data_IF_677462323846
#
_entry.id   IF_677462323846
#
_cell.length_a   1.000
_cell.length_b   1.000
_cell.length_c   1.000
_cell.angle_alpha   90.00
_cell.angle_beta   90.00
_cell.angle_gamma   90.00
#
_symmetry.space_group_name_H-M   'P 1'
#
loop_
_entity.id
_entity.type
_entity.pdbx_description
1 polymer ?
#
# COMPACT_ATOMS: atom_id res chain seq x y z
N UNK A 1 -14.63 27.79 1.92
CA UNK A 1 -15.07 27.12 0.78
C UNK A 1 -14.02 25.56 1.39
N UNK A 2 -14.68 24.68 1.83
CA UNK A 2 -14.05 23.39 2.32
C UNK A 2 -12.76 23.02 0.88
N UNK A 3 -11.51 22.99 1.07
CA UNK A 3 -10.69 22.56 0.28
C UNK A 3 -10.70 21.25 0.47
N UNK A 4 -10.78 20.88 -1.13
CA UNK A 4 -11.45 19.62 -1.54
C UNK A 4 -10.01 18.94 -1.34
N UNK A 5 -9.89 17.85 -1.00
CA UNK A 5 -8.97 16.96 -0.29
C UNK A 5 -8.55 16.35 -1.68
N UNK A 6 -7.29 15.79 -2.15
CA UNK A 6 -7.12 15.20 -3.48
C UNK A 6 -6.32 14.01 -3.46
N UNK A 7 -6.33 12.98 -4.08
CA UNK A 7 -5.80 11.24 -4.16
C UNK A 7 -5.14 11.09 -4.85
N UNK A 8 -3.74 10.34 -4.98
CA UNK A 8 -3.14 9.79 -5.72
C UNK A 8 -3.37 8.09 -5.83
N UNK A 9 -4.00 7.29 -5.80
CA UNK A 9 -3.91 5.63 -5.99
C UNK A 9 -2.90 5.28 -6.72
N UNK A 10 -1.93 4.57 -5.99
CA UNK A 10 -0.94 3.96 -6.26
C UNK A 10 -1.10 2.08 -6.69
N UNK A 11 -1.51 1.57 -7.76
CA UNK A 11 -1.72 0.43 -7.76
C UNK A 11 -0.47 -0.30 -8.57
N UNK A 12 0.59 -0.99 -8.05
CA UNK A 12 1.32 -1.89 -8.51
C UNK A 12 0.86 -3.03 -8.99
N UNK A 13 0.90 -3.44 -9.78
CA UNK A 13 1.18 -4.84 -10.68
C UNK A 13 1.97 -5.66 -11.41
N UNK A 14 1.82 -6.91 -10.83
CA UNK A 14 3.08 -8.23 -11.79
C UNK A 14 2.28 -9.07 -11.84
N UNK A 15 1.91 -9.56 -13.06
CA UNK A 15 1.05 -10.60 -13.18
C UNK A 15 -0.33 -10.86 -12.77
N UNK A 16 -0.93 -9.94 -12.71
CA UNK A 16 -2.30 -9.31 -12.41
C UNK A 16 -3.14 -9.29 -13.27
N UNK A 17 -3.21 -9.87 -14.66
CA UNK A 17 -4.16 -9.23 -15.63
C UNK A 17 -6.03 -10.41 -15.34
N UNK A 18 -5.92 -11.04 -14.59
CA UNK A 18 -7.28 -10.98 -14.34
C UNK A 18 -8.17 -10.29 -12.82
N UNK A 19 -7.11 -9.45 -12.15
CA UNK A 19 -7.46 -9.08 -11.04
C UNK A 19 -7.26 -7.50 -11.08
N UNK A 20 -6.41 -6.73 -11.98
CA UNK A 20 -6.34 -5.08 -11.97
C UNK A 20 -7.78 -4.60 -12.33
N UNK A 21 -8.43 -5.24 -13.46
CA UNK A 21 -9.56 -4.50 -13.40
C UNK A 21 -10.75 -4.44 -12.36
N UNK A 22 -10.92 -5.37 -11.54
CA UNK A 22 -11.76 -5.49 -10.43
C UNK A 22 -10.72 -5.08 -9.36
N UNK A 23 -9.54 -4.21 -9.27
CA UNK A 23 -9.13 -3.32 -8.49
C UNK A 23 -9.65 -2.18 -8.74
N UNK A 24 -9.41 -1.68 -10.22
CA UNK A 24 -9.90 -0.62 -10.84
C UNK A 24 -11.28 0.09 -10.38
N UNK A 25 -12.04 -1.04 -10.59
CA UNK A 25 -13.90 -1.10 -10.60
C UNK A 25 -13.53 -0.50 -8.94
N UNK A 26 -13.07 -1.64 -8.35
CA UNK A 26 -13.30 -0.74 -6.41
C UNK A 26 -12.73 0.17 -6.06
N UNK A 27 -11.85 0.63 -6.09
CA UNK A 27 -11.13 1.89 -6.02
C UNK A 27 -12.03 3.32 -7.25
N UNK A 28 -12.24 2.81 -7.91
CA UNK A 28 -13.20 4.20 -8.46
C UNK A 28 -14.71 3.91 -7.73
N UNK A 29 -15.40 3.04 -7.59
CA UNK A 29 -16.57 2.88 -6.79
C UNK A 29 -16.53 3.22 -5.54
N UNK A 30 -15.45 2.95 -4.85
CA UNK A 30 -15.01 4.01 -3.77
C UNK A 30 -14.97 5.51 -4.10
N UNK A 31 -14.22 5.96 -4.58
CA UNK A 31 -13.90 7.38 -4.65
C UNK A 31 -15.20 7.92 -5.14
N UNK A 32 -15.93 7.11 -5.79
CA UNK A 32 -17.14 7.83 -6.56
C UNK A 32 -18.12 9.03 -5.98
N UNK A 33 -18.56 8.66 -4.89
CA UNK A 33 -19.47 9.38 -4.19
C UNK A 33 -18.76 10.39 -2.77
N UNK A 34 -17.27 10.74 -3.54
CA UNK A 34 -16.36 11.36 -2.28
C UNK A 34 -16.13 13.01 -2.43
N UNK A 35 -16.10 13.39 -2.47
CA UNK A 35 -16.15 15.01 -3.18
C UNK A 35 -14.39 14.96 -2.71
N UNK A 36 -13.38 14.19 -3.56
CA UNK A 36 -11.51 13.88 -3.58
C UNK A 36 -11.66 14.03 -4.91
N UNK A 37 -10.48 14.98 -5.51
CA UNK A 37 -10.08 14.87 -6.93
C UNK A 37 -8.90 13.95 -6.81
N UNK A 38 -9.16 12.60 -7.70
CA UNK A 38 -8.14 11.50 -7.57
C UNK A 38 -7.66 11.42 -8.87
N UNK A 39 -6.42 10.99 -9.22
CA UNK A 39 -5.97 10.22 -10.29
C UNK A 39 -5.50 8.87 -9.26
N UNK A 40 -5.32 8.00 -10.54
CA UNK A 40 -5.35 6.38 -10.00
C UNK A 40 -3.66 6.02 -11.37
N UNK A 41 -3.10 5.85 -10.81
CA UNK A 41 -1.85 5.26 -11.07
C UNK A 41 -1.32 3.55 -11.29
N UNK A 42 -1.31 3.31 -12.23
CA UNK A 42 -0.96 1.27 -12.97
C UNK A 42 0.39 1.30 -12.75
N UNK A 43 1.06 0.79 -12.22
CA UNK A 43 2.45 0.43 -12.14
C UNK A 43 2.52 -1.06 -12.36
N UNK A 44 2.86 -1.74 -13.60
CA UNK A 44 3.23 -2.76 -14.20
C UNK A 44 4.45 -2.77 -14.35
N UNK A 45 5.07 -3.68 -13.15
CA UNK A 45 6.28 -4.10 -13.02
C UNK A 45 6.86 -5.11 -13.82
N UNK A 46 6.62 -4.75 -15.61
CA UNK A 46 7.07 -5.35 -16.40
C UNK A 46 6.12 -7.14 -16.52
N UNK A 47 5.10 -7.07 -16.71
CA UNK A 47 4.13 -8.16 -16.77
C UNK A 47 4.66 -8.79 -17.82
N UNK A 48 4.55 -10.37 -17.78
CA UNK A 48 4.37 -11.37 -18.74
C UNK A 48 3.37 -12.01 -19.67
N UNK A 49 1.95 -11.44 -18.25
CA UNK A 49 0.67 -12.31 -18.20
C UNK A 49 -0.20 -11.12 -19.07
N UNK A 50 0.14 -10.68 -19.87
CA UNK A 50 -0.81 -9.23 -20.49
C UNK A 50 -1.26 -8.08 -19.62
N UNK A 51 -0.79 -8.41 -18.02
CA UNK A 51 -1.64 -7.01 -17.42
C UNK A 51 -1.98 -5.20 -17.87
N UNK A 52 -0.55 -5.24 -18.47
CA UNK A 52 -0.39 -3.96 -19.16
C UNK A 52 -1.12 -3.36 -20.39
N UNK A 53 -1.49 -4.88 -21.15
CA UNK A 53 -2.62 -4.63 -22.48
C UNK A 53 -3.71 -4.83 -21.85
N UNK A 54 -3.91 -5.79 -20.56
CA UNK A 54 -5.33 -5.12 -20.21
C UNK A 54 -6.05 -4.29 -19.90
N UNK A 55 -5.00 -3.49 -19.22
CA UNK A 55 -5.09 -2.06 -18.25
C UNK A 55 -5.17 -0.98 -19.78
N UNK A 56 -4.26 -0.77 -20.79
CA UNK A 56 -4.52 0.10 -21.86
C UNK A 56 -6.02 -0.16 -23.12
N UNK A 57 -6.64 -1.86 -23.04
CA UNK A 57 -7.99 -1.92 -23.31
C UNK A 57 -9.17 -0.86 -23.04
N UNK A 58 -8.92 -0.61 -21.84
CA UNK A 58 -9.82 -0.21 -20.73
C UNK A 58 -9.93 1.22 -20.15
N UNK A 59 -8.67 2.01 -20.79
CA UNK A 59 -8.50 3.20 -20.14
C UNK A 59 -9.89 4.39 -20.57
N UNK A 60 -10.28 3.84 -21.51
CA UNK A 60 -12.13 4.63 -21.94
C UNK A 60 -12.90 4.81 -20.56
N UNK A 61 -12.52 3.27 -20.35
CA UNK A 61 -13.62 3.06 -18.90
C UNK A 61 -13.01 3.89 -17.59
N UNK A 62 -11.85 3.62 -18.21
CA UNK A 62 -11.20 4.53 -16.96
C UNK A 62 -10.07 6.06 -16.91
N UNK A 63 -11.00 6.55 -17.27
CA UNK A 63 -10.67 8.15 -17.83
C UNK A 63 -9.06 8.81 -17.17
N UNK A 64 -9.38 8.75 -15.31
CA UNK A 64 -8.78 9.23 -14.60
C UNK A 64 -7.18 7.63 -14.25
N UNK A 65 -7.41 7.11 -14.74
CA UNK A 65 -6.07 6.10 -14.87
C UNK A 65 -4.51 5.98 -15.80
N UNK A 66 -3.35 5.77 -15.30
CA UNK A 66 -2.51 6.34 -15.98
C UNK A 66 -1.87 5.05 -16.08
N UNK A 67 -1.31 4.32 -17.01
CA UNK A 67 -0.61 2.99 -17.18
C UNK A 67 0.68 3.57 -16.97
N UNK A 68 1.69 3.30 -16.31
CA UNK A 68 2.84 2.98 -15.94
C UNK A 68 3.82 1.45 -16.13
N UNK A 69 4.81 1.61 -16.80
CA UNK A 69 5.40 0.10 -17.18
C UNK A 69 6.76 -0.11 -17.26
N UNK A 70 7.15 -1.05 -15.97
CA UNK A 70 8.84 -0.67 -16.05
C UNK A 70 9.16 -1.57 -17.24
N UNK A 71 10.58 -1.67 -17.80
CA UNK A 71 11.13 -2.42 -18.93
C UNK A 71 11.12 -4.24 -18.53
N UNK A 72 11.22 -4.22 -16.98
CA UNK A 72 11.45 -5.71 -16.17
C UNK A 72 10.50 -5.45 -14.92
N UNK A 73 10.52 -6.54 -14.38
CA UNK A 73 10.37 -6.65 -12.87
C UNK A 73 11.70 -6.58 -11.97
N UNK A 74 10.86 -4.68 -10.95
CA UNK A 74 12.18 -4.41 -10.59
C UNK A 74 11.44 -4.44 -9.32
N UNK A 75 10.53 -5.22 -8.77
CA UNK A 75 10.31 -5.59 -7.25
C UNK A 75 9.12 -4.73 -6.60
N UNK A 76 8.31 -4.87 -5.70
CA UNK A 76 7.02 -3.86 -5.47
C UNK A 76 8.03 -2.66 -4.48
N UNK A 77 9.21 -2.39 -3.67
CA UNK A 77 9.47 -1.43 -3.56
C UNK A 77 9.96 0.08 -4.80
N UNK A 78 10.33 -0.87 -5.53
CA UNK A 78 11.26 0.51 -6.74
C UNK A 78 9.68 0.70 -7.66
N UNK A 79 8.82 -0.28 -7.46
CA UNK A 79 7.60 0.27 -8.72
C UNK A 79 6.78 0.93 -7.74
N UNK A 80 6.42 0.93 -6.47
CA UNK A 80 5.70 1.75 -5.15
C UNK A 80 5.96 3.12 -5.63
N UNK A 81 7.52 2.75 -5.51
CA UNK A 81 8.89 4.60 -5.58
C UNK A 81 7.96 5.63 -6.93
N UNK A 82 8.15 4.10 -8.15
CA UNK A 82 7.97 5.00 -9.61
C UNK A 82 6.61 5.55 -8.77
N UNK A 83 5.65 5.27 -8.48
CA UNK A 83 3.94 5.38 -8.32
C UNK A 83 4.13 6.81 -7.88
N UNK A 84 5.03 6.98 -6.58
CA UNK A 84 4.97 8.30 -5.62
C UNK A 84 5.94 9.15 -6.58
N UNK A 85 6.98 8.92 -7.28
CA UNK A 85 7.22 9.91 -8.13
C UNK A 85 6.49 10.79 -9.28
N UNK A 86 5.63 9.73 -9.44
CA UNK A 86 4.83 10.35 -10.52
C UNK A 86 3.01 10.99 -10.18
N UNK A 87 3.01 10.67 -9.10
CA UNK A 87 2.23 11.21 -8.12
C UNK A 87 1.87 12.87 -8.30
N UNK A 88 0.40 13.22 -8.39
CA UNK A 88 0.46 14.54 -8.30
C UNK A 88 -0.28 15.13 -7.42
N UNK A 89 -0.90 14.04 -6.48
CA UNK A 89 -1.85 14.96 -5.77
C UNK A 89 -1.64 14.76 -4.09
N UNK A 90 -2.27 15.79 -2.91
CA UNK A 90 -1.61 15.84 -1.99
C UNK A 90 -1.73 14.84 -0.95
N UNK A 91 -2.29 13.80 -1.04
CA UNK A 91 -2.26 12.26 -0.27
C UNK A 91 -1.88 11.21 -1.44
N UNK A 92 -1.48 9.96 -1.12
CA UNK A 92 -1.09 9.33 -1.79
C UNK A 92 -1.31 8.13 -0.89
N UNK A 93 -1.86 6.70 -1.74
CA UNK A 93 -2.32 5.61 -1.13
C UNK A 93 -1.24 4.89 -1.86
N UNK A 94 -1.60 3.40 -1.60
CA UNK A 94 -1.20 1.87 -2.33
C UNK A 94 -2.13 0.96 -1.95
N UNK A 95 -2.69 1.05 -3.19
CA UNK A 95 -3.71 -0.65 -3.31
C UNK A 95 -3.14 -1.16 -4.13
N UNK A 96 -3.02 -2.60 -3.50
CA UNK A 96 -2.57 -3.97 -4.26
C UNK A 96 -3.35 -4.18 -5.46
N UNK A 97 -2.71 -4.69 -6.63
CA UNK A 97 -3.47 -4.84 -7.83
C UNK A 97 -3.99 -6.20 -7.79
N UNK A 98 -4.03 -6.47 -6.75
CA UNK A 98 -4.49 -8.50 -6.75
C UNK A 98 -6.22 -8.52 -6.13
N UNK A 99 -7.02 -7.22 -6.45
CA UNK A 99 -8.17 -7.16 -5.54
C UNK A 99 -8.39 -7.53 -4.44
N UNK A 100 -8.00 -7.22 -3.29
CA UNK A 100 -8.02 -7.73 -2.27
C UNK A 100 -9.52 -7.15 -1.27
N UNK A 101 -9.39 -5.80 -1.77
CA UNK A 101 -10.34 -5.19 -1.07
C UNK A 101 -11.30 -4.66 -1.64
N UNK A 102 -12.63 -4.88 -0.72
CA UNK A 102 -13.85 -4.48 -1.56
C UNK A 102 -14.17 -2.43 -1.87
N UNK A 103 -14.66 -2.45 -2.74
CA UNK A 103 -15.24 -0.47 -2.70
C UNK A 103 -15.67 -0.05 -0.82
N UNK A 104 -16.55 -0.54 -0.31
CA UNK A 104 -16.65 -0.11 0.89
C UNK A 104 -15.93 -0.31 1.67
N UNK A 105 -14.98 -1.05 2.41
CA UNK A 105 -13.56 -0.93 2.70
C UNK A 105 -12.63 0.18 2.49
N UNK A 106 -12.46 -0.09 1.14
CA UNK A 106 -11.65 1.36 0.22
C UNK A 106 -12.32 2.97 0.93
N UNK A 107 -13.76 2.63 0.53
CA UNK A 107 -14.06 3.90 1.12
C UNK A 107 -14.42 4.16 2.52
N UNK A 108 -14.29 3.53 3.37
CA UNK A 108 -14.08 3.78 4.54
C UNK A 108 -12.40 4.63 4.98
N UNK A 109 -11.65 3.91 4.38
CA UNK A 109 -10.03 4.71 4.47
C UNK A 109 -10.25 5.83 3.96
N UNK A 110 -10.88 5.85 2.39
CA UNK A 110 -10.98 7.56 1.45
C UNK A 110 -11.57 8.64 2.55
N UNK A 111 -12.44 8.16 3.07
CA UNK A 111 -13.52 9.10 3.41
C UNK A 111 -12.74 10.16 5.25
N UNK A 112 -11.30 9.15 5.56
CA UNK A 112 -10.92 9.77 6.37
C UNK A 112 -9.56 10.55 5.63
N UNK A 113 -9.29 10.91 4.45
CA UNK A 113 -8.25 11.82 3.96
C UNK A 113 -8.51 12.84 4.33
N UNK A 114 -7.50 14.03 4.31
CA UNK A 114 -6.90 14.40 5.74
C UNK A 114 -6.99 14.87 6.88
N UNK A 115 -7.81 13.67 7.62
CA UNK A 115 -8.34 13.87 9.25
C UNK A 115 -6.63 14.32 9.33
N UNK A 116 -5.44 13.41 8.99
CA UNK A 116 -4.26 13.48 9.39
C UNK A 116 -3.03 13.32 8.41
N UNK A 117 -1.97 13.72 8.83
CA UNK A 117 -1.08 13.28 7.62
C UNK A 117 -0.93 11.86 7.44
N UNK A 118 -0.91 10.98 7.88
CA UNK A 118 -0.95 9.65 7.96
C UNK A 118 -2.15 8.74 8.64
N UNK A 119 -2.53 8.05 7.56
CA UNK A 119 -4.32 7.23 8.14
C UNK A 119 -3.63 5.61 7.47
N UNK A 120 -3.53 4.84 8.68
CA UNK A 120 -3.35 3.56 9.01
C UNK A 120 -4.70 2.72 8.70
N UNK A 121 -4.64 1.84 7.76
CA UNK A 121 -5.79 1.28 7.79
C UNK A 121 -5.23 -0.29 8.36
N UNK A 122 -6.18 -0.73 9.49
CA UNK A 122 -5.64 -1.98 9.91
C UNK A 122 -6.49 -2.85 10.00
N UNK A 123 -6.03 -4.58 9.43
CA UNK A 123 -7.07 -5.56 9.11
C UNK A 123 -8.17 -6.12 11.20
N UNK A 124 -9.37 -5.64 10.53
CA UNK A 124 -9.46 -5.93 11.99
C UNK A 124 -10.42 -7.65 11.92
N UNK A 125 -10.68 -7.84 10.59
CA UNK A 125 -11.45 -9.71 10.60
C UNK A 125 -9.85 -10.31 10.28
N UNK A 126 -8.68 -10.44 10.76
CA UNK A 126 -7.39 -10.98 10.43
C UNK A 126 -7.60 -13.00 10.71
N UNK A 127 -8.08 -13.21 12.08
CA UNK A 127 -8.17 -14.21 12.60
C UNK A 127 -9.58 -15.07 11.60
N UNK A 128 -10.52 -14.42 10.83
CA UNK A 128 -11.36 -14.87 9.77
C UNK A 128 -11.12 -15.29 8.29
N UNK A 129 -10.32 -13.78 8.20
CA UNK A 129 -10.15 -13.98 6.75
C UNK A 129 -8.62 -14.78 6.27
N UNK A 130 -7.70 -14.90 7.37
CA UNK A 130 -6.79 -15.49 6.43
C UNK A 130 -5.79 -16.77 7.87
N UNK A 131 -4.79 -17.77 6.75
CA UNK A 131 -5.31 -18.93 7.80
C UNK A 131 -4.19 -18.43 9.12
N UNK A 132 -4.10 -19.30 10.33
CA UNK A 132 -4.06 -19.00 11.61
C UNK A 132 -2.31 -18.64 11.79
N UNK A 133 -1.78 -19.60 11.28
CA UNK A 133 -0.01 -19.00 11.11
C UNK A 133 0.10 -18.00 10.62
N UNK A 134 -0.16 -17.19 9.42
CA UNK A 134 0.00 -16.18 8.61
C UNK A 134 -0.85 -15.09 9.54
N UNK A 135 -1.54 -15.45 10.76
CA UNK A 135 -2.12 -14.33 11.22
C UNK A 135 -0.99 -14.21 12.48
N UNK A 136 -0.75 -15.19 13.13
CA UNK A 136 0.59 -15.15 14.28
C UNK A 136 1.63 -14.45 14.11
N UNK A 137 2.06 -14.99 12.71
CA UNK A 137 3.19 -14.00 12.29
C UNK A 137 3.34 -13.02 12.07
N UNK A 138 1.73 -12.48 11.56
CA UNK A 138 1.55 -10.96 11.11
C UNK A 138 1.69 -9.98 12.48
N UNK A 139 1.19 -10.97 13.70
CA UNK A 139 0.71 -10.08 14.71
C UNK A 139 2.41 -10.18 15.97
N UNK A 140 3.13 -10.72 15.61
CA UNK A 140 4.27 -11.53 15.94
C UNK A 140 5.08 -9.88 15.38
N UNK A 141 4.85 -10.07 14.12
CA UNK A 141 6.32 -8.94 13.58
C UNK A 141 5.34 -7.33 13.97
N UNK A 142 4.22 -7.13 13.86
CA UNK A 142 3.92 -6.03 14.86
C UNK A 142 4.17 -6.06 16.13
N UNK A 143 3.93 -6.44 16.77
CA UNK A 143 4.42 -6.56 18.14
C UNK A 143 6.11 -6.20 18.10
N UNK A 144 7.03 -7.00 17.49
CA UNK A 144 8.24 -6.71 17.44
C UNK A 144 8.51 -5.35 16.89
N UNK A 145 8.00 -4.62 15.75
CA UNK A 145 8.45 -3.39 15.41
C UNK A 145 7.71 -2.62 16.60
N UNK A 146 6.74 -2.81 17.21
CA UNK A 146 6.48 -2.11 18.37
C UNK A 146 7.10 -1.37 19.22
N UNK A 147 8.06 -2.93 19.52
CA UNK A 147 8.75 -2.54 20.86
C UNK A 147 9.87 -1.76 19.93
N UNK A 148 10.58 -2.33 19.00
CA UNK A 148 11.71 -1.36 18.54
C UNK A 148 11.81 0.10 18.28
N UNK A 149 10.09 0.54 17.96
CA UNK A 149 10.22 1.61 17.65
C UNK A 149 9.21 2.58 18.78
N UNK A 150 9.23 2.04 19.86
CA UNK A 150 8.74 2.50 21.08
C UNK A 150 6.98 2.80 20.48
N UNK A 151 6.39 2.03 19.53
CA UNK A 151 5.07 2.43 19.02
C UNK A 151 4.37 1.68 19.64
N UNK A 152 3.14 1.68 19.05
CA UNK A 152 1.58 1.06 19.56
C UNK A 152 0.67 0.68 18.61
N UNK A 153 1.23 0.60 17.03
CA UNK A 153 -0.27 0.70 16.35
C UNK A 153 -0.47 -0.67 16.51
N UNK A 154 -1.77 -1.24 15.75
CA UNK A 154 -2.51 -2.40 15.52
C UNK A 154 -1.89 -2.90 14.38
N UNK A 155 -1.07 -2.23 13.50
CA UNK A 155 -0.89 -2.98 11.55
C UNK A 155 0.36 -2.32 11.00
N UNK A 156 0.79 -2.60 10.95
CA UNK A 156 1.91 -1.91 9.63
C UNK A 156 2.08 -2.05 8.51
N UNK A 157 1.51 -3.72 7.94
CA UNK A 157 1.47 -3.78 6.37
C UNK A 157 -0.17 -3.64 5.56
N UNK A 158 -0.64 -2.71 6.40
CA UNK A 158 -2.32 -2.29 6.01
C UNK A 158 -2.02 -1.28 5.04
N UNK A 159 -3.18 -0.90 4.17
CA UNK A 159 -3.26 0.26 3.21
C UNK A 159 -3.20 1.49 4.20
N UNK A 160 -2.02 2.34 3.46
CA UNK A 160 -1.53 3.89 4.59
C UNK A 160 -2.04 4.72 3.42
N UNK A 161 -2.47 5.82 3.78
CA UNK A 161 -2.57 6.97 2.68
C UNK A 161 -1.44 8.06 3.57
N UNK A 162 -0.88 8.70 2.84
CA UNK A 162 0.23 9.28 3.18
C UNK A 162 -0.12 11.08 2.63
N UNK A 163 0.33 12.13 3.83
CA UNK A 163 0.60 13.49 2.87
C UNK A 163 1.75 13.08 1.88
N UNK A 164 1.50 14.29 0.65
CA UNK A 164 2.39 13.93 -0.44
C UNK A 164 3.85 14.33 0.16
N UNK A 165 4.09 15.61 0.93
CA UNK A 165 5.41 15.93 2.02
C UNK A 165 5.54 15.44 3.40
N UNK A 166 4.92 14.16 3.32
CA UNK A 166 5.53 13.19 4.13
C UNK A 166 6.17 12.29 3.24
N UNK A 167 5.72 11.34 2.41
CA UNK A 167 6.10 10.58 1.82
C UNK A 167 7.34 10.84 0.76
N UNK A 168 7.00 11.84 0.30
CA UNK A 168 8.18 12.14 -0.96
C UNK A 168 9.58 12.60 -0.43
N UNK A 169 11.06 12.01 -1.28
CA UNK A 169 11.82 11.82 -0.64
C UNK A 169 12.22 11.37 0.25
N UNK A 170 11.42 10.08 0.75
CA UNK A 170 11.66 8.95 1.41
C UNK A 170 12.81 7.54 0.92
N UNK A 171 13.72 7.95 1.47
CA UNK A 171 14.83 6.33 1.04
C UNK A 171 14.46 5.42 0.96
N UNK A 172 13.24 4.41 0.22
CA UNK A 172 13.49 3.15 0.54
C UNK A 172 14.42 2.08 0.14
N UNK A 173 14.80 1.44 1.14
CA UNK A 173 15.27 0.32 1.06
C UNK A 173 14.75 -0.89 0.76
N UNK A 174 13.92 -1.48 1.53
CA UNK A 174 13.48 -2.82 1.39
C UNK A 174 12.61 -2.95 0.08
N UNK A 175 13.01 -4.23 -0.47
CA UNK A 175 12.06 -4.28 -2.08
C UNK A 175 11.22 -5.14 -1.56
N UNK A 176 11.12 -5.92 -0.40
CA UNK A 176 10.48 -7.02 -0.26
C UNK A 176 9.16 -6.65 0.81
N UNK A 177 8.59 -7.83 1.59
CA UNK A 177 7.30 -7.72 2.09
C UNK A 177 7.64 -6.85 3.22
N UNK A 178 8.40 -6.91 3.74
CA UNK A 178 8.55 -5.24 4.97
C UNK A 178 8.64 -4.04 4.65
N UNK A 179 9.08 -3.67 3.11
CA UNK A 179 8.80 -2.22 2.73
C UNK A 179 7.68 -1.26 3.57
N UNK A 180 6.79 -1.37 3.32
CA UNK A 180 5.91 -1.03 3.89
C UNK A 180 5.70 -0.63 5.23
N UNK A 181 6.52 -1.30 5.99
CA UNK A 181 6.50 -1.08 7.62
C UNK A 181 8.09 -0.10 7.67
N UNK A 182 8.87 -0.43 6.57
CA UNK A 182 9.93 0.86 6.64
C UNK A 182 9.64 2.28 6.36
N UNK A 183 8.69 1.97 5.33
CA UNK A 183 8.14 3.35 4.83
C UNK A 183 7.23 4.08 5.85
N UNK A 184 6.11 3.35 6.55
CA UNK A 184 5.20 3.48 7.80
C UNK A 184 5.85 4.50 9.30
N UNK A 185 7.35 3.66 9.00
CA UNK A 185 8.35 3.80 10.24
C UNK A 185 8.70 5.33 10.26
N UNK A 186 9.31 5.49 8.89
CA UNK A 186 10.14 6.73 8.46
C UNK A 186 9.34 8.19 8.05
N UNK A 187 8.06 7.12 7.53
CA UNK A 187 7.03 8.65 7.69
C UNK A 187 6.92 8.87 8.97
N UNK A 188 6.53 8.21 10.03
CA UNK A 188 5.46 8.76 11.53
C UNK A 188 7.26 9.23 11.80
N UNK A 189 8.49 9.20 11.63
CA UNK A 189 9.25 10.22 12.24
C UNK A 189 9.33 11.85 11.94
N UNK A 190 8.41 11.64 10.40
CA UNK A 190 8.17 13.02 9.79
C UNK A 190 7.21 13.84 10.14
N UNK A 191 6.33 12.97 10.64
CA UNK A 191 5.29 14.12 11.27
C UNK A 191 4.70 12.79 12.81
N UNK A 192 3.83 13.38 13.62
CA UNK A 192 3.43 12.66 14.59
C UNK A 192 1.91 13.03 14.50
N UNK A 193 1.10 13.44 13.54
CA UNK A 193 -0.14 13.24 13.31
C UNK A 193 -0.73 12.01 12.28
N UNK A 194 -1.50 10.96 13.03
CA UNK A 194 -1.89 9.66 12.15
C UNK A 194 -3.00 9.47 12.99
N UNK A 195 -4.18 9.05 11.92
CA UNK A 195 -5.04 7.91 12.68
C UNK A 195 -5.01 6.47 11.99
N UNK A 196 -6.04 5.41 12.85
CA UNK A 196 -5.91 4.12 12.57
C UNK A 196 -7.71 3.90 12.58
N UNK A 197 -7.46 3.42 11.17
CA UNK A 197 -9.08 2.82 10.77
C UNK A 197 -9.17 1.29 10.67
N UNK A 198 -9.83 0.94 10.73
CA UNK A 198 -10.34 -0.22 10.95
C UNK A 198 -10.82 -0.84 9.53
N UNK A 199 -10.15 -1.78 8.77
CA UNK A 199 -11.07 -2.35 7.63
C UNK A 199 -10.90 -3.96 7.69
N UNK A 200 -11.87 -4.43 6.75
CA UNK A 200 -11.82 -5.96 6.95
C UNK A 200 -11.48 -6.26 5.22
N UNK A 201 -10.91 -7.38 5.31
CA UNK A 201 -10.39 -8.07 4.19
C UNK A 201 -11.17 -8.52 3.63
N UNK A 202 -11.23 -8.69 2.03
CA UNK A 202 -12.15 -9.38 1.22
C UNK A 202 -11.53 -11.23 1.22
N UNK A 203 -12.14 -12.01 0.90
CA UNK A 203 -11.11 -12.98 0.94
C UNK A 203 -11.21 -13.03 -0.79
N UNK A 204 -10.08 -13.22 -1.17
CA UNK A 204 -9.29 -12.86 -2.69
C UNK A 204 -10.20 -14.32 -3.15
N UNK A 205 -10.87 -13.63 -4.82
CA UNK A 205 -11.43 -14.25 -5.40
C UNK A 205 -10.94 -15.63 -6.31
N UNK A 206 -9.36 -15.24 -6.67
CA UNK A 206 -8.35 -16.84 -6.91
C UNK A 206 -6.71 -15.99 -6.45
N UNK A 207 -6.14 -16.81 -6.32
CA UNK A 207 -4.71 -16.51 -5.97
C UNK A 207 -4.37 -17.56 -4.62
N UNK A 208 -2.98 -17.64 -4.84
CA UNK A 208 -2.42 -18.68 -3.80
C UNK A 208 -1.33 -17.47 -3.17
N UNK A 209 -1.45 -17.65 -1.25
CA UNK A 209 -0.82 -16.80 -0.75
C UNK A 209 0.68 -17.11 -1.05
N UNK A 210 1.84 -16.33 -1.68
CA UNK A 210 3.03 -16.16 -1.61
C UNK A 210 4.24 -15.91 -0.77
N UNK A 211 3.34 -15.76 0.54
CA UNK A 211 3.78 -15.11 1.74
C UNK A 211 4.64 -16.23 2.59
N UNK A 212 4.07 -17.76 2.70
CA UNK A 212 5.45 -18.81 3.35
C UNK A 212 6.98 -18.92 2.12
N UNK A 213 7.25 -18.40 1.47
CA UNK A 213 8.62 -18.68 0.67
C UNK A 213 9.87 -18.00 2.03
N UNK A 214 10.60 -18.95 1.97
CA UNK A 214 12.02 -18.84 2.53
C UNK A 214 12.49 -17.39 2.32
N UNK A 215 12.32 -17.24 1.26
CA UNK A 215 12.94 -15.51 0.59
C UNK A 215 11.91 -14.53 1.45
N UNK A 216 10.86 -14.41 1.62
CA UNK A 216 10.38 -13.82 2.78
C UNK A 216 10.24 -13.37 4.47
N UNK A 217 10.66 -14.70 4.50
CA UNK A 217 11.53 -15.03 5.98
C UNK A 217 12.66 -13.94 6.13
N UNK A 218 13.83 -14.69 5.34
CA UNK A 218 14.98 -13.44 5.43
C UNK A 218 14.81 -11.91 5.03
N UNK A 219 13.69 -11.60 4.06
CA UNK A 219 13.13 -10.15 3.73
C UNK A 219 12.79 -9.55 5.02
N UNK A 220 11.35 -10.72 6.02
CA UNK A 220 11.60 -9.44 7.36
C UNK A 220 12.12 -9.34 8.24
N UNK A 221 13.32 -10.50 8.01
CA UNK A 221 14.57 -10.35 9.09
C UNK A 221 15.34 -9.06 8.42
N UNK A 222 15.83 -9.08 7.47
CA UNK A 222 16.70 -7.82 6.93
C UNK A 222 16.01 -6.61 7.04
N UNK A 223 14.26 -6.58 7.05
CA UNK A 223 13.29 -5.07 7.17
C UNK A 223 13.62 -5.22 8.72
N UNK A 224 13.50 -6.00 10.03
CA UNK A 224 13.53 -5.85 11.18
C UNK A 224 15.31 -5.44 11.57
N UNK A 225 16.01 -5.63 11.12
CA UNK A 225 17.63 -5.30 11.10
C UNK A 225 17.77 -3.27 10.44
N UNK A 226 16.59 -3.23 9.08
CA UNK A 226 16.79 -2.02 8.69
C UNK A 226 16.24 -1.18 9.83
N UNK A 227 14.98 -1.61 10.42
CA UNK A 227 14.34 -0.99 11.46
C UNK A 227 14.92 -0.69 12.78
N UNK A 228 15.87 -1.41 13.06
CA UNK A 228 16.53 -1.22 14.48
C UNK A 228 17.35 -0.16 13.99
N UNK A 229 18.36 -0.17 12.93
CA UNK A 229 19.58 1.31 12.62
C UNK A 229 18.54 2.42 12.26
N UNK A 230 17.27 2.84 11.57
CA UNK A 230 16.44 3.59 11.64
C UNK A 230 16.36 4.52 12.97
N UNK A 231 15.80 3.70 13.72
CA UNK A 231 15.53 3.89 15.04
C UNK A 231 16.83 4.39 15.93
N UNK A 232 17.91 3.72 15.98
CA UNK A 232 19.15 3.81 16.67
C UNK A 232 19.91 5.08 15.77
N UNK A 233 19.71 5.50 14.74
CA UNK A 233 20.20 6.48 14.19
C UNK A 233 21.06 6.00 13.25
N UNK A 234 21.31 4.94 13.06
CA UNK A 234 22.52 4.30 12.20
C UNK A 234 22.42 3.85 10.71
N UNK A 235 20.98 4.18 10.13
CA UNK A 235 20.41 3.69 8.95
C UNK A 235 20.22 5.45 8.17
N UNK A 236 20.87 5.85 6.89
CA UNK A 236 20.36 7.21 6.87
C UNK A 236 19.08 7.29 6.35
N UNK A 237 18.45 8.52 6.37
CA UNK A 237 17.28 8.74 6.49
C UNK A 237 17.05 9.13 4.71
#
# INVERSE_FOLDING_TARGET
MTNAHSLSVIVPAYNEADNTLGTLESVTTALAPLPIEYEILVVDDGSSDGTGDVVRANVDRFPRVTLLVNPRNLGFGSTYRRGVDAATREHLVMVHGDNAWSADTLRALFTRVGDADIIIGFTRNMWRSRPLGRTVISKAFTLLVNIITGRRLKYYNGLQVHRAGVLKGLAIQSSGYGFQAEVLVKALRRTRTFVEVPMDLTERARGESKAFRVKNAVDVLRTIGLLCDIEWGLAKE
#
